data_IF_146022700812
#
_entry.id   IF_146022700812
#
_cell.length_a   1.000
_cell.length_b   1.000
_cell.length_c   1.000
_cell.angle_alpha   90.00
_cell.angle_beta   90.00
_cell.angle_gamma   90.00
#
_symmetry.space_group_name_H-M   'P 1'
#
loop_
_entity.id
_entity.type
_entity.pdbx_description
1 polymer ?
#
# COMPACT_ATOMS: atom_id res chain seq x y z
N UNK A 1 0.12 -1.58 3.10
CA UNK A 1 0.63 -2.49 2.36
C UNK A 1 1.67 -3.02 2.75
N UNK A 2 1.55 -4.48 2.41
CA UNK A 2 2.44 -5.41 3.16
C UNK A 2 2.90 -6.73 2.51
N UNK A 3 4.12 -6.97 2.67
CA UNK A 3 4.22 -8.93 2.14
C UNK A 3 3.43 -9.67 3.04
N UNK A 4 3.02 -10.96 2.87
CA UNK A 4 2.17 -11.94 3.44
C UNK A 4 3.23 -13.19 3.01
N UNK A 5 3.78 -13.89 3.44
CA UNK A 5 4.87 -15.20 2.92
C UNK A 5 4.19 -16.24 4.41
N UNK A 6 3.41 -17.43 3.24
CA UNK A 6 2.94 -18.38 3.44
C UNK A 6 3.72 -19.65 2.96
N UNK A 7 4.07 -20.70 4.16
CA UNK A 7 4.92 -21.83 3.72
C UNK A 7 3.82 -22.88 3.51
N UNK A 8 3.89 -23.55 2.01
CA UNK A 8 3.62 -24.84 1.60
C UNK A 8 3.54 -25.79 2.20
N UNK A 9 3.01 -26.65 1.77
CA UNK A 9 3.52 -28.49 2.80
C UNK A 9 4.59 -28.87 1.93
N UNK A 10 5.27 -28.53 0.41
CA UNK A 10 6.33 -28.37 -0.24
C UNK A 10 7.35 -27.37 0.62
N UNK A 11 7.77 -27.29 1.03
CA UNK A 11 8.91 -26.03 1.97
C UNK A 11 9.09 -25.42 0.93
N UNK A 12 7.79 -24.87 -0.28
CA UNK A 12 8.11 -23.26 -0.78
C UNK A 12 7.09 -22.35 0.19
N UNK A 13 7.75 -21.16 -0.50
CA UNK A 13 7.41 -19.98 -0.22
C UNK A 13 6.13 -19.17 -1.29
N UNK A 14 4.92 -18.83 -0.90
CA UNK A 14 3.98 -18.18 -1.75
C UNK A 14 4.30 -17.16 -0.48
N UNK A 15 4.36 -16.28 -1.80
CA UNK A 15 4.95 -14.65 -1.18
C UNK A 15 3.88 -13.61 -2.02
N UNK A 16 2.75 -12.57 -1.03
CA UNK A 16 1.95 -11.99 -1.84
C UNK A 16 1.58 -10.37 -1.45
N UNK A 17 1.78 -9.17 -1.81
CA UNK A 17 1.37 -8.73 -1.35
C UNK A 17 -0.45 -8.16 -0.90
N UNK A 18 -0.62 -7.35 0.03
CA UNK A 18 -1.61 -7.60 0.72
C UNK A 18 -1.63 -5.51 0.79
N UNK A 19 -2.65 -5.06 -0.16
CA UNK A 19 -3.15 -3.53 0.34
C UNK A 19 -3.71 -3.44 1.84
N UNK A 20 -4.73 -4.28 2.14
CA UNK A 20 -5.57 -4.04 3.01
C UNK A 20 -6.33 -5.29 3.22
N UNK A 21 -6.58 -5.27 4.80
CA UNK A 21 -7.15 -6.81 4.67
C UNK A 21 -7.08 -7.04 6.44
N UNK A 22 -7.95 -8.67 6.87
CA UNK A 22 -8.01 -8.88 8.45
C UNK A 22 -7.10 -10.11 8.21
N UNK A 23 -6.48 -10.67 9.07
CA UNK A 23 -6.19 -11.98 9.94
C UNK A 23 -6.96 -12.32 11.06
N UNK A 24 -7.47 -13.59 10.92
CA UNK A 24 -8.33 -13.96 12.12
C UNK A 24 -7.17 -15.47 12.58
N UNK A 25 -7.08 -15.58 13.59
CA UNK A 25 -6.26 -16.74 14.22
C UNK A 25 -7.27 -17.48 15.17
N UNK A 26 -8.08 -18.81 15.35
CA UNK A 26 -8.81 -19.66 15.81
C UNK A 26 -9.14 -21.03 15.77
N UNK A 27 -9.31 -21.70 16.44
CA UNK A 27 -9.47 -22.90 16.64
C UNK A 27 -8.41 -23.71 16.16
N UNK A 28 -7.14 -23.12 15.88
CA UNK A 28 -6.03 -23.42 14.53
C UNK A 28 -6.12 -23.28 13.53
N UNK A 29 -6.92 -22.35 13.37
CA UNK A 29 -7.61 -22.66 11.54
C UNK A 29 -6.80 -20.26 11.79
N UNK A 30 -6.38 -20.22 10.59
CA UNK A 30 -5.80 -19.22 9.75
C UNK A 30 -6.49 -18.77 8.75
N UNK A 31 -7.60 -17.79 8.96
CA UNK A 31 -8.34 -17.12 8.08
C UNK A 31 -7.40 -15.39 7.47
N UNK A 32 -7.37 -15.42 6.18
CA UNK A 32 -6.94 -13.91 5.94
C UNK A 32 -7.92 -13.59 4.73
N UNK A 33 -8.61 -12.53 4.69
CA UNK A 33 -9.39 -11.98 3.96
C UNK A 33 -8.74 -10.62 3.45
N UNK A 34 -8.20 -10.09 2.38
CA UNK A 34 -7.69 -9.11 1.60
C UNK A 34 -8.67 -8.60 0.86
N UNK A 35 -8.67 -7.27 0.75
CA UNK A 35 -9.41 -6.14 -0.06
C UNK A 35 -8.77 -6.95 -1.67
N UNK A 36 -7.17 -6.44 -1.74
CA UNK A 36 -6.60 -6.75 -2.93
C UNK A 36 -6.13 -7.67 -2.45
N UNK A 37 -5.14 -8.32 -3.11
CA UNK A 37 -3.92 -9.11 -2.73
C UNK A 37 -3.34 -9.47 -4.58
N UNK A 38 -1.87 -9.43 -4.51
CA UNK A 38 -1.32 -9.38 -5.68
C UNK A 38 -0.10 -10.76 -5.39
N UNK A 39 -0.27 -11.67 -6.65
CA UNK A 39 1.08 -12.90 -6.52
C UNK A 39 2.45 -11.85 -6.81
N UNK A 40 3.47 -12.44 -5.98
CA UNK A 40 4.72 -11.56 -5.86
C UNK A 40 5.43 -12.09 -7.32
N UNK A 41 5.31 -13.39 -7.71
CA UNK A 41 5.29 -13.69 -9.26
C UNK A 41 5.16 -12.38 -9.89
N UNK A 42 3.80 -11.94 -9.89
CA UNK A 42 3.10 -11.30 -11.04
C UNK A 42 3.85 -10.03 -10.58
N UNK A 43 4.11 -9.55 -9.89
CA UNK A 43 4.65 -8.00 -9.48
C UNK A 43 5.81 -7.60 -10.53
N UNK A 44 5.29 -7.05 -11.93
CA UNK A 44 7.02 -6.54 -12.70
C UNK A 44 7.55 -5.36 -11.52
N UNK A 45 8.82 -6.02 -11.28
CA UNK A 45 9.40 -4.54 -10.09
C UNK A 45 9.94 -3.38 -11.15
N UNK A 46 10.32 -3.30 -12.70
CA UNK A 46 10.11 -1.99 -13.31
C UNK A 46 8.41 -1.15 -13.08
N UNK A 47 8.20 -2.10 -13.50
CA UNK A 47 6.82 -1.31 -13.44
C UNK A 47 6.37 -0.72 -12.04
N UNK A 48 6.63 -1.53 -11.01
CA UNK A 48 6.70 -1.22 -9.45
C UNK A 48 7.58 0.25 -9.35
N UNK A 49 8.58 0.35 -9.40
CA UNK A 49 9.83 1.36 -9.62
C UNK A 49 9.26 2.19 -10.40
N UNK A 50 8.91 2.72 -11.42
CA UNK A 50 8.33 3.68 -12.41
C UNK A 50 7.04 4.49 -11.82
N UNK A 51 6.28 3.95 -11.04
CA UNK A 51 5.31 3.92 -9.95
C UNK A 51 5.72 4.55 -8.75
N UNK A 52 6.60 4.62 -8.52
CA UNK A 52 7.45 4.80 -7.37
C UNK A 52 8.09 6.37 -7.56
N UNK A 53 8.64 6.02 -8.87
CA UNK A 53 9.48 7.48 -9.51
C UNK A 53 8.24 8.89 -9.34
N UNK A 54 6.97 8.26 -9.85
CA UNK A 54 5.93 9.11 -10.26
C UNK A 54 5.44 9.33 -9.21
N UNK A 55 5.27 9.20 -8.06
CA UNK A 55 4.40 9.35 -6.75
C UNK A 55 5.38 10.54 -6.02
N UNK A 56 7.07 10.07 -6.19
CA UNK A 56 8.14 10.78 -5.53
C UNK A 56 8.01 12.17 -5.87
N UNK A 57 8.19 12.67 -7.55
CA UNK A 57 8.00 13.28 -8.13
C UNK A 57 6.74 14.17 -8.75
N UNK A 58 5.50 13.90 -8.02
CA UNK A 58 4.10 13.89 -7.21
C UNK A 58 4.03 14.81 -5.97
N UNK A 59 4.99 14.10 -4.89
CA UNK A 59 4.99 14.19 -3.74
C UNK A 59 6.09 15.63 -3.91
N UNK A 60 7.16 15.69 -4.66
CA UNK A 60 7.81 16.92 -4.39
C UNK A 60 7.17 18.41 -5.19
N UNK A 61 6.27 17.96 -5.77
CA UNK A 61 5.60 19.32 -6.47
C UNK A 61 4.53 19.80 -5.29
N UNK A 62 5.13 21.11 -5.10
CA UNK A 62 4.22 21.90 -3.89
C UNK A 62 3.23 21.78 -3.90
N UNK A 63 2.70 21.08 -3.20
CA UNK A 63 0.99 21.04 -2.23
C UNK A 63 -0.01 22.18 -2.29
N UNK A 64 -0.27 22.39 -3.31
CA UNK A 64 -1.73 23.27 -3.30
C UNK A 64 -2.11 23.61 -2.06
N UNK A 65 -2.25 23.40 -0.89
CA UNK A 65 -2.82 23.27 0.68
C UNK A 65 -2.07 24.58 1.73
N UNK A 66 -1.36 24.92 1.13
CA UNK A 66 -1.55 26.29 1.93
C UNK A 66 -2.19 27.93 1.29
N UNK A 67 -3.10 27.73 0.50
CA UNK A 67 -3.68 29.10 0.20
C UNK A 67 -5.21 29.09 0.94
N UNK A 68 -6.02 28.28 0.96
CA UNK A 68 -7.06 28.14 1.81
C UNK A 68 -6.63 28.38 3.24
N UNK A 69 -5.43 28.40 3.94
CA UNK A 69 -4.86 28.99 5.43
C UNK A 69 -4.66 30.58 4.94
N UNK A 70 -4.24 31.15 4.01
CA UNK A 70 -3.82 32.44 4.43
C UNK A 70 -5.01 33.55 3.97
N UNK A 71 -5.96 33.03 2.86
CA UNK A 71 -7.20 33.70 2.89
C UNK A 71 -8.51 33.96 3.92
N UNK A 72 -8.35 33.16 4.73
CA UNK A 72 -9.63 33.25 5.85
C UNK A 72 -8.45 34.27 7.11
N UNK A 73 -7.47 34.76 7.22
CA UNK A 73 -6.88 35.73 7.87
C UNK A 73 -7.09 36.71 7.06
N UNK A 74 -7.03 36.92 6.75
CA UNK A 74 -7.13 38.93 5.49
C UNK A 74 -8.52 39.10 5.02
N UNK A 75 -9.36 38.39 5.60
CA UNK A 75 -10.94 38.28 5.63
C UNK A 75 -11.25 39.03 7.08
N UNK A 76 -10.62 39.16 8.03
CA UNK A 76 -10.91 39.54 9.31
C UNK A 76 -9.62 40.31 9.85
N UNK A 77 -9.73 41.47 9.04
CA UNK A 77 -8.66 42.76 9.76
C UNK A 77 -9.35 43.99 9.21
#
# INVERSE_FOLDING_TARGET
MGPLRIRLLNDQWLTTVLWSGFVRIVNNEIIILGNDAELGSDLDPKEAQKALEIAEANLSKPRVRKIWLKEAHSRTS
#
